data_IF_129866850029
#
_entry.id   IF_129866850029
#
_cell.length_a   1.000
_cell.length_b   1.000
_cell.length_c   1.000
_cell.angle_alpha   90.00
_cell.angle_beta   90.00
_cell.angle_gamma   90.00
#
_symmetry.space_group_name_H-M   'P 1'
#
loop_
_entity.id
_entity.type
_entity.pdbx_description
1 polymer ?
#
# COMPACT_ATOMS: atom_id res chain seq x y z
N UNK A 1 1.30 -13.08 -2.67
CA UNK A 1 2.77 -13.89 -2.12
C UNK A 1 2.10 -14.40 -0.72
N UNK A 2 2.99 -15.61 -0.78
CA UNK A 2 3.13 -16.50 0.50
C UNK A 2 3.98 -16.14 1.41
N UNK A 3 4.34 -16.18 2.73
CA UNK A 3 5.04 -15.43 3.11
C UNK A 3 4.81 -16.04 5.20
N UNK A 4 6.30 -16.86 5.38
CA UNK A 4 6.13 -17.52 6.56
C UNK A 4 6.51 -16.20 7.80
N UNK A 5 5.58 -16.04 8.88
CA UNK A 5 6.14 -15.58 9.90
C UNK A 5 6.68 -16.76 10.86
N UNK A 6 8.02 -16.07 12.00
CA UNK A 6 8.34 -17.16 12.39
C UNK A 6 8.08 -16.39 14.13
N UNK A 7 7.48 -16.68 15.00
CA UNK A 7 6.78 -16.46 16.14
C UNK A 7 7.77 -16.75 17.30
N UNK A 8 9.13 -15.90 18.02
CA UNK A 8 9.66 -16.37 18.90
C UNK A 8 9.93 -15.50 20.17
N UNK A 9 9.86 -16.11 21.34
CA UNK A 9 9.57 -15.42 22.52
C UNK A 9 9.29 -16.06 23.66
N UNK A 10 9.37 -15.50 24.76
CA UNK A 10 8.17 -16.27 26.27
C UNK A 10 6.60 -16.16 26.00
N UNK A 11 6.23 -17.02 26.14
CA UNK A 11 4.57 -17.12 26.50
C UNK A 11 4.45 -16.35 27.86
N UNK A 12 2.93 -16.26 28.77
CA UNK A 12 2.52 -15.69 29.48
C UNK A 12 3.11 -16.75 30.41
N UNK A 13 3.16 -17.49 30.48
CA UNK A 13 3.64 -19.23 31.48
C UNK A 13 5.14 -18.47 31.86
N UNK A 14 6.07 -17.80 30.69
CA UNK A 14 7.71 -17.99 30.82
C UNK A 14 8.44 -18.53 29.76
N UNK A 15 7.38 -19.58 29.34
CA UNK A 15 8.41 -20.50 28.66
C UNK A 15 8.49 -20.16 27.20
N UNK A 16 9.30 -20.39 26.78
CA UNK A 16 10.48 -20.18 25.30
C UNK A 16 8.97 -21.02 24.35
N UNK A 17 8.68 -20.16 22.94
CA UNK A 17 7.90 -20.87 21.77
C UNK A 17 8.50 -19.96 20.78
N UNK A 18 8.60 -21.44 19.79
CA UNK A 18 9.11 -20.72 18.70
C UNK A 18 7.91 -21.34 17.38
N UNK A 19 6.92 -20.77 17.21
CA UNK A 19 6.23 -20.90 15.95
C UNK A 19 6.24 -20.60 14.85
N UNK A 20 6.69 -21.48 13.51
CA UNK A 20 6.09 -20.54 12.53
C UNK A 20 4.61 -20.82 11.87
N UNK A 21 4.06 -19.88 10.95
CA UNK A 21 2.52 -19.45 10.50
C UNK A 21 3.27 -19.10 9.10
N UNK A 22 2.39 -19.54 8.42
CA UNK A 22 2.45 -19.02 6.63
C UNK A 22 0.97 -18.24 6.70
N UNK A 23 1.67 -17.00 6.24
CA UNK A 23 1.02 -16.07 5.92
C UNK A 23 0.04 -16.03 3.97
N UNK A 24 -1.15 -15.99 4.36
CA UNK A 24 -1.48 -16.45 2.72
C UNK A 24 -2.55 -14.65 1.88
N UNK A 25 -2.78 -13.71 3.25
CA UNK A 25 -3.64 -12.81 2.93
C UNK A 25 -3.25 -11.81 1.84
N UNK A 26 -2.10 -11.96 1.56
CA UNK A 26 -1.41 -10.70 0.79
C UNK A 26 -1.63 -11.81 -0.77
N UNK A 27 -2.61 -10.90 -2.05
CA UNK A 27 -2.90 -11.56 -3.29
C UNK A 27 -1.97 -11.19 -4.43
N UNK A 28 -1.73 -9.83 -4.39
CA UNK A 28 -0.98 -8.97 -5.12
C UNK A 28 0.08 -8.54 -4.77
N UNK A 29 1.25 -8.56 -5.74
CA UNK A 29 2.49 -7.19 -5.31
C UNK A 29 2.64 -6.22 -6.53
N UNK A 30 3.01 -5.23 -6.41
CA UNK A 30 2.82 -4.25 -7.48
C UNK A 30 4.19 -3.18 -7.33
N UNK A 31 5.34 -2.98 -7.83
CA UNK A 31 6.32 -2.36 -7.63
C UNK A 31 6.36 -1.03 -9.01
N UNK A 32 5.39 -0.07 -8.15
CA UNK A 32 5.01 1.31 -8.95
C UNK A 32 6.15 2.05 -9.99
N UNK A 33 7.41 1.37 -9.73
CA UNK A 33 8.34 1.73 -10.23
C UNK A 33 9.21 1.15 -11.78
N UNK A 34 8.14 -0.13 -11.93
CA UNK A 34 8.04 -1.13 -12.98
C UNK A 34 6.55 -1.46 -13.82
N UNK A 35 5.72 -0.82 -13.01
CA UNK A 35 4.26 -0.86 -13.11
C UNK A 35 3.20 0.17 -12.53
N UNK A 36 3.78 1.11 -13.56
CA UNK A 36 2.70 1.98 -12.54
C UNK A 36 1.15 2.41 -12.81
N UNK A 37 1.01 1.91 -14.28
CA UNK A 37 -0.09 1.63 -14.41
C UNK A 37 -0.99 0.32 -14.07
N UNK A 38 -0.43 -0.55 -13.46
CA UNK A 38 -0.99 -1.60 -12.66
C UNK A 38 -1.52 -1.24 -11.01
N UNK A 39 -0.49 -0.18 -10.90
CA UNK A 39 -0.59 0.94 -9.83
C UNK A 39 -1.95 1.52 -10.17
N UNK A 40 -1.92 2.31 -10.51
CA UNK A 40 -3.30 2.97 -10.94
C UNK A 40 -4.57 2.81 -11.20
N UNK A 41 -4.29 1.28 -11.85
CA UNK A 41 -5.40 1.06 -11.87
C UNK A 41 -6.33 0.37 -10.84
N UNK A 42 -5.62 0.03 -9.59
CA UNK A 42 -5.94 -0.44 -8.48
C UNK A 42 -7.54 0.60 -8.07
N UNK A 43 -6.89 1.99 -8.50
CA UNK A 43 -7.78 3.04 -7.98
C UNK A 43 -9.57 2.89 -8.36
N UNK A 44 -9.46 1.96 -9.88
CA UNK A 44 -10.91 1.67 -10.03
C UNK A 44 -11.15 0.21 -9.76
N UNK A 45 -10.95 0.04 -8.72
CA UNK A 45 -11.27 -1.33 -8.04
C UNK A 45 -12.64 -0.65 -6.88
N UNK A 46 -14.25 -1.07 -6.81
CA UNK A 46 -14.51 -0.53 -5.82
C UNK A 46 -14.68 -1.51 -4.55
N UNK A 47 -14.41 -2.16 -4.82
CA UNK A 47 -13.69 -3.59 -3.47
C UNK A 47 -12.83 -2.68 -2.47
N UNK A 48 -11.39 -1.73 -3.10
CA UNK A 48 -10.93 -1.50 -2.49
C UNK A 48 -11.71 0.05 -1.38
N UNK A 49 -11.58 -0.45 -0.05
CA UNK A 49 -12.23 0.32 1.15
C UNK A 49 -11.35 1.46 2.16
N UNK A 50 -9.69 0.13 2.22
CA UNK A 50 -8.32 1.05 2.80
C UNK A 50 -7.51 1.10 2.31
N UNK A 51 -6.54 1.75 2.81
CA UNK A 51 -5.04 1.61 2.02
C UNK A 51 -4.39 2.04 3.50
N UNK A 52 -3.65 1.38 4.06
CA UNK A 52 -2.63 1.14 4.80
C UNK A 52 -1.24 1.50 4.25
N UNK A 53 -0.59 2.21 5.17
CA UNK A 53 1.04 2.80 5.03
C UNK A 53 2.04 2.66 6.01
N UNK A 54 3.06 1.80 5.89
CA UNK A 54 4.28 1.80 6.55
C UNK A 54 5.61 2.13 5.71
N UNK A 55 5.16 3.35 5.28
CA UNK A 55 6.56 4.14 4.57
C UNK A 55 7.63 4.82 5.41
N UNK A 56 7.73 4.24 7.16
CA UNK A 56 8.44 5.42 8.03
C UNK A 56 7.97 6.96 8.15
N UNK A 57 8.85 7.70 8.94
CA UNK A 57 8.82 9.05 9.00
C UNK A 57 9.60 9.54 7.67
N UNK A 58 10.50 8.92 6.87
CA UNK A 58 11.29 8.96 5.75
C UNK A 58 10.37 9.33 4.47
N UNK A 59 9.37 8.43 4.22
CA UNK A 59 8.31 8.26 3.67
C UNK A 59 7.47 8.98 3.07
N UNK A 60 6.76 9.67 4.08
CA UNK A 60 5.60 10.74 4.29
C UNK A 60 6.14 11.93 4.11
N UNK A 61 7.76 12.16 3.53
CA UNK A 61 8.34 13.52 3.66
C UNK A 61 7.76 13.67 2.28
N UNK A 62 7.73 15.17 2.06
CA UNK A 62 7.30 16.26 0.93
C UNK A 62 8.67 16.41 0.11
N UNK A 63 8.28 15.71 -1.42
CA UNK A 63 9.16 16.06 -2.38
C UNK A 63 9.22 17.49 -3.15
N UNK A 64 10.03 17.88 -3.37
CA UNK A 64 9.27 19.88 -3.89
C UNK A 64 9.24 19.36 -5.42
N UNK A 65 10.28 18.38 -6.13
CA UNK A 65 10.63 18.37 -7.80
C UNK A 65 9.68 17.20 -8.02
N UNK A 66 8.46 16.82 -7.51
CA UNK A 66 7.48 15.84 -7.93
C UNK A 66 6.36 16.74 -8.59
N UNK A 67 5.76 16.12 -9.72
CA UNK A 67 5.19 17.09 -10.90
C UNK A 67 3.47 16.52 -10.71
N UNK A 68 2.66 16.24 -11.52
CA UNK A 68 1.31 15.88 -11.62
C UNK A 68 1.55 14.97 -13.00
N UNK A 69 2.48 15.20 -13.46
CA UNK A 69 2.76 14.70 -14.91
C UNK A 69 3.70 13.35 -14.79
N UNK A 70 4.36 13.49 -13.38
CA UNK A 70 5.86 12.17 -12.97
C UNK A 70 5.01 10.54 -13.21
N UNK A 71 5.70 9.60 -13.77
CA UNK A 71 4.93 8.16 -13.64
C UNK A 71 6.20 7.07 -13.39
N UNK A 72 6.42 6.78 -12.17
CA UNK A 72 5.72 7.32 -10.76
C UNK A 72 6.31 8.56 -10.58
N UNK A 73 5.50 9.03 -9.23
CA UNK A 73 6.11 10.27 -8.48
C UNK A 73 7.39 9.96 -7.34
N UNK A 74 8.09 10.73 -6.73
CA UNK A 74 9.15 10.21 -6.23
C UNK A 74 8.88 10.20 -5.03
N UNK A 75 7.79 10.83 -3.95
CA UNK A 75 7.34 10.61 -2.66
C UNK A 75 6.06 10.13 -2.58
N UNK A 76 5.83 9.02 -1.59
CA UNK A 76 4.53 8.32 -1.62
C UNK A 76 3.87 8.92 -1.41
N UNK A 77 3.54 10.32 -0.80
CA UNK A 77 2.25 11.30 -0.59
C UNK A 77 1.90 11.64 -2.33
N UNK A 78 2.84 12.00 -2.97
CA UNK A 78 2.88 12.33 -4.57
C UNK A 78 2.21 11.28 -5.19
N UNK A 79 2.19 10.05 -5.25
CA UNK A 79 2.06 8.50 -5.65
C UNK A 79 0.50 8.56 -5.31
N UNK A 80 0.68 8.13 -3.48
CA UNK A 80 -1.20 8.30 -3.01
C UNK A 80 -1.81 8.96 -4.07
N UNK A 81 -1.05 10.62 -3.69
CA UNK A 81 -2.71 11.37 -4.34
C UNK A 81 -2.96 11.46 -5.87
N UNK A 82 -1.88 10.48 -6.33
CA UNK A 82 -2.35 10.31 -8.06
C UNK A 82 -3.72 9.12 -7.83
N UNK A 83 -2.97 8.38 -7.17
CA UNK A 83 -3.76 7.25 -7.34
C UNK A 83 -5.24 7.71 -6.99
N UNK A 84 -5.62 8.52 -5.50
CA UNK A 84 -6.77 9.32 -5.25
C UNK A 84 -7.31 10.02 -6.24
N UNK A 85 -6.61 10.66 -6.92
CA UNK A 85 -7.07 11.29 -7.93
C UNK A 85 -7.52 10.78 -9.24
N UNK A 86 -6.88 9.59 -9.54
CA UNK A 86 -7.74 8.63 -10.64
C UNK A 86 -9.37 7.99 -9.94
N UNK A 87 -9.10 7.98 -8.74
CA UNK A 87 -10.40 7.17 -8.30
C UNK A 87 -11.31 8.36 -8.08
N UNK A 88 -11.17 9.28 -7.63
CA UNK A 88 -11.99 10.23 -7.49
C UNK A 88 -12.34 10.54 -9.19
N UNK A 89 -11.94 10.44 -9.83
CA UNK A 89 -11.91 10.76 -11.87
C UNK A 89 -13.19 9.66 -12.50
N UNK A 90 -12.60 8.12 -11.59
CA UNK A 90 -13.53 6.79 -12.13
C UNK A 90 -14.81 6.95 -11.33
N UNK A 91 -15.35 7.41 -9.95
CA UNK A 91 -16.06 7.47 -9.60
C UNK A 91 -17.18 8.63 -9.90
N UNK A 92 -16.63 9.34 -10.48
CA UNK A 92 -17.02 10.51 -10.54
C UNK A 92 -17.78 11.75 -9.34
N UNK A 93 -16.48 11.70 -8.39
CA UNK A 93 -16.69 12.26 -6.74
C UNK A 93 -17.15 11.74 -6.33
N UNK A 94 -18.33 10.35 -6.42
CA UNK A 94 -18.83 9.86 -5.30
C UNK A 94 -19.06 9.77 -4.02
N UNK A 95 -19.94 10.08 -3.41
CA UNK A 95 -19.31 10.40 -1.83
C UNK A 95 -19.26 9.17 -0.74
N UNK A 96 -19.58 8.05 -1.38
CA UNK A 96 -19.48 6.51 -0.83
C UNK A 96 -18.05 5.74 -1.82
N UNK A 97 -17.79 6.62 -2.53
CA UNK A 97 -16.59 5.65 -3.24
C UNK A 97 -15.43 7.02 -3.22
N UNK A 98 -14.76 7.79 -2.21
CA UNK A 98 -13.95 8.36 -2.21
C UNK A 98 -12.94 8.00 -1.05
#
# INVERSE_FOLDING_TARGET
GLYTTVIRGLNERGEAVSEARIIRSVNNEINPWQDFAGYLALARDPEITFVFSNTTEAGISYHAGDRPDDMPPVSFPAKLTQLLLERFRHFNGAADKG
#
